data_IF_693652350738
#
_entry.id   IF_693652350738
#
_cell.length_a   1.000
_cell.length_b   1.000
_cell.length_c   1.000
_cell.angle_alpha   90.00
_cell.angle_beta   90.00
_cell.angle_gamma   90.00
#
_symmetry.space_group_name_H-M   'P 1'
#
loop_
_entity.id
_entity.type
_entity.pdbx_description
1 polymer ?
#
# COMPACT_ATOMS: atom_id res chain seq x y z
N UNK A 1 13.16 -26.08 -8.99
CA UNK A 1 12.34 -26.02 -7.94
C UNK A 1 12.06 -24.66 -8.35
N UNK A 2 10.47 -24.80 -8.73
CA UNK A 2 9.58 -24.24 -8.79
C UNK A 2 8.76 -23.79 -7.57
N UNK A 3 9.67 -22.20 -7.35
CA UNK A 3 8.67 -21.80 -6.12
C UNK A 3 8.16 -20.55 -6.34
N UNK A 4 7.01 -20.72 -7.48
CA UNK A 4 6.14 -19.62 -7.55
C UNK A 4 4.66 -20.12 -7.83
N UNK A 5 4.40 -20.36 -6.59
CA UNK A 5 2.87 -20.69 -6.24
C UNK A 5 2.12 -19.29 -6.21
N UNK A 6 1.21 -18.99 -7.26
CA UNK A 6 0.96 -17.17 -7.06
C UNK A 6 0.03 -17.05 -5.89
N UNK A 7 0.25 -16.06 -5.29
CA UNK A 7 -0.49 -15.67 -3.27
C UNK A 7 -1.91 -15.90 -4.12
N UNK A 8 -2.53 -16.53 -2.82
CA UNK A 8 -3.64 -16.71 -3.13
C UNK A 8 -4.74 -15.48 -2.10
N UNK A 9 -5.70 -15.00 -2.68
CA UNK A 9 -6.23 -14.01 -2.49
C UNK A 9 -7.08 -14.07 -0.48
N UNK A 10 -7.36 -14.23 0.07
CA UNK A 10 -8.40 -14.27 1.12
C UNK A 10 -8.64 -13.24 2.32
N UNK A 11 -10.01 -12.96 2.21
CA UNK A 11 -11.10 -12.37 3.66
C UNK A 11 -10.39 -12.91 4.94
N UNK A 12 -9.72 -11.35 5.27
CA UNK A 12 -9.84 -11.17 6.80
C UNK A 12 -10.73 -11.09 7.81
N UNK A 13 -10.81 -11.12 8.87
CA UNK A 13 -11.93 -10.78 10.14
C UNK A 13 -12.52 -9.21 10.25
N UNK A 14 -11.61 -8.40 9.38
CA UNK A 14 -12.29 -7.21 9.55
C UNK A 14 -13.11 -7.09 8.02
N UNK A 15 -13.31 -8.17 7.02
CA UNK A 15 -13.74 -7.94 5.52
C UNK A 15 -13.06 -7.67 4.85
N UNK A 16 -11.68 -6.96 5.40
CA UNK A 16 -10.63 -7.11 3.83
C UNK A 16 -9.97 -7.96 3.12
N UNK A 17 -9.05 -7.71 2.33
CA UNK A 17 -8.29 -9.03 1.43
C UNK A 17 -6.74 -8.48 1.97
N UNK A 18 -6.46 -9.62 1.50
CA UNK A 18 -4.81 -10.44 2.52
C UNK A 18 -4.51 -11.20 1.10
N UNK A 19 -3.56 -11.41 1.12
CA UNK A 19 -2.82 -12.61 0.39
C UNK A 19 -2.10 -13.66 1.23
N UNK A 20 -2.37 -14.44 0.71
CA UNK A 20 -1.57 -15.82 1.01
C UNK A 20 -0.31 -16.65 0.53
N UNK A 21 0.95 -16.15 0.51
CA UNK A 21 1.87 -16.84 -0.08
C UNK A 21 2.24 -18.45 0.56
N UNK A 22 1.45 -18.93 -0.65
CA UNK A 22 2.58 -20.80 -0.40
C UNK A 22 3.58 -21.24 -0.28
N UNK A 23 4.19 -20.22 -0.96
CA UNK A 23 5.81 -20.38 -1.12
C UNK A 23 6.19 -19.93 0.03
N UNK A 24 5.91 -19.38 1.37
CA UNK A 24 6.37 -19.04 2.67
C UNK A 24 5.56 -19.42 3.91
N UNK A 25 4.01 -19.42 3.65
CA UNK A 25 3.25 -20.46 4.43
C UNK A 25 2.66 -19.07 5.60
N UNK A 26 2.52 -18.06 4.64
CA UNK A 26 2.67 -16.71 5.63
C UNK A 26 1.84 -15.76 4.82
N UNK A 27 1.07 -14.61 5.42
CA UNK A 27 -0.13 -14.01 4.84
C UNK A 27 0.42 -12.71 5.26
N UNK A 28 0.44 -11.65 3.91
CA UNK A 28 0.84 -10.46 3.63
C UNK A 28 0.45 -9.48 4.64
N UNK A 29 -0.38 -9.38 5.16
CA UNK A 29 -1.22 -8.90 6.65
C UNK A 29 -1.76 -9.73 7.62
N UNK A 30 -2.10 -8.98 8.62
CA UNK A 30 -2.57 -9.52 9.43
C UNK A 30 -4.20 -10.51 9.36
N UNK A 31 -4.56 -11.61 9.79
CA UNK A 31 -5.60 -11.98 9.21
C UNK A 31 -6.98 -11.24 9.84
N UNK A 32 -6.65 -10.83 11.28
CA UNK A 32 -7.55 -10.13 12.09
C UNK A 32 -7.64 -8.66 11.40
N UNK A 33 -7.43 -8.50 9.90
CA UNK A 33 -7.68 -7.20 9.32
C UNK A 33 -6.78 -6.44 8.55
N UNK A 34 -6.60 -6.60 7.38
CA UNK A 34 -5.34 -5.71 6.55
C UNK A 34 -5.42 -4.39 6.86
N UNK A 35 -6.81 -4.11 6.91
CA UNK A 35 -7.06 -2.48 6.62
C UNK A 35 -7.05 -1.83 7.86
N UNK A 36 -7.56 -2.62 8.95
CA UNK A 36 -7.49 -2.27 10.23
C UNK A 36 -5.95 -2.05 10.63
N UNK A 37 -5.01 -3.01 10.18
CA UNK A 37 -3.62 -2.70 10.84
C UNK A 37 -2.90 -2.09 10.21
N UNK A 38 -2.88 -1.80 8.70
CA UNK A 38 -2.32 -0.99 7.88
C UNK A 38 -2.67 0.99 8.29
N UNK A 39 -4.29 0.45 8.61
CA UNK A 39 -4.91 2.35 9.12
C UNK A 39 -3.99 2.52 11.17
N UNK A 40 -4.07 1.41 11.97
CA UNK A 40 -3.42 2.00 12.98
C UNK A 40 -1.99 1.78 13.29
N UNK A 41 -1.60 1.05 12.93
CA UNK A 41 -0.29 0.23 12.72
C UNK A 41 0.91 1.44 11.55
N UNK A 42 0.44 0.99 10.27
CA UNK A 42 1.09 2.29 9.11
C UNK A 42 1.11 3.60 9.29
N UNK A 43 -0.37 3.57 9.22
CA UNK A 43 -0.54 5.25 8.79
C UNK A 43 -0.72 5.74 10.23
N UNK A 44 -1.39 5.22 11.56
CA UNK A 44 -1.59 6.21 12.32
C UNK A 44 -0.18 6.52 13.75
N UNK A 45 -0.01 5.09 13.62
CA UNK A 45 1.55 5.10 14.76
C UNK A 45 2.71 5.70 13.77
N UNK A 46 2.69 5.58 12.78
CA UNK A 46 4.00 6.04 11.84
C UNK A 46 4.01 7.23 11.35
N UNK A 47 2.98 7.26 9.75
CA UNK A 47 3.07 8.43 9.16
C UNK A 47 2.77 9.48 9.65
N UNK A 48 1.66 9.46 10.62
CA UNK A 48 0.62 10.64 10.74
C UNK A 48 1.37 11.27 11.88
N UNK A 49 2.51 10.13 13.08
CA UNK A 49 2.70 10.96 13.95
C UNK A 49 4.12 11.85 13.72
N UNK A 50 4.75 11.30 12.01
CA UNK A 50 5.84 11.81 11.38
C UNK A 50 5.13 13.03 10.69
N UNK A 51 4.19 13.31 10.21
CA UNK A 51 3.32 14.36 9.76
C UNK A 51 3.38 15.99 10.62
N UNK A 52 2.75 14.74 11.76
CA UNK A 52 2.33 16.02 13.25
C UNK A 52 3.78 16.46 13.55
N UNK A 53 5.08 15.97 13.32
CA UNK A 53 6.48 16.46 14.12
C UNK A 53 6.93 17.28 12.98
N UNK A 54 6.72 17.25 11.61
CA UNK A 54 7.10 17.89 11.12
C UNK A 54 5.67 19.17 10.30
N UNK A 55 4.97 19.35 11.23
CA UNK A 55 4.14 20.27 10.71
C UNK A 55 4.10 21.61 10.27
N UNK A 56 4.57 22.36 9.13
CA UNK A 56 4.47 23.33 8.84
C UNK A 56 6.18 23.27 7.81
N UNK A 57 6.60 21.89 7.71
CA UNK A 57 7.39 21.98 6.56
C UNK A 57 7.01 21.93 4.98
N UNK A 58 7.88 21.98 4.25
CA UNK A 58 7.25 22.64 3.18
C UNK A 58 8.20 21.21 2.12
N UNK A 59 8.63 20.52 2.66
CA UNK A 59 9.84 19.83 1.76
C UNK A 59 8.94 18.55 1.48
N UNK A 60 9.32 17.94 0.67
CA UNK A 60 8.63 16.41 0.54
C UNK A 60 8.71 15.35 1.53
N UNK A 61 7.94 14.27 2.22
CA UNK A 61 8.36 13.29 2.92
C UNK A 61 9.25 12.24 2.10
N UNK A 62 10.12 11.62 2.60
CA UNK A 62 10.54 10.23 1.59
C UNK A 62 10.26 9.09 2.29
N UNK A 63 9.37 8.41 2.24
CA UNK A 63 9.21 7.38 3.00
C UNK A 63 9.66 5.66 2.64
N UNK A 64 10.15 4.71 2.55
CA UNK A 64 10.96 3.70 2.43
C UNK A 64 10.23 2.19 2.77
N UNK A 65 9.38 1.61 1.91
CA UNK A 65 9.10 0.35 2.55
C UNK A 65 9.96 -1.05 2.24
N UNK A 66 9.56 -1.58 2.94
CA UNK A 66 9.93 -3.29 2.22
C UNK A 66 9.12 -4.05 2.12
N UNK A 67 8.75 -4.75 0.74
CA UNK A 67 7.59 -5.46 0.53
C UNK A 67 6.28 -4.68 0.04
N UNK A 68 6.18 -4.49 -0.79
CA UNK A 68 4.69 -3.71 -1.78
C UNK A 68 3.86 -4.50 -1.44
N UNK A 69 4.20 -5.65 -1.33
CA UNK A 69 2.65 -6.92 -1.74
C UNK A 69 1.73 -6.30 -2.15
N UNK A 70 0.56 -6.36 -1.31
CA UNK A 70 -0.58 -5.78 -1.80
C UNK A 70 -0.69 -4.01 -2.50
N UNK A 71 -0.10 -3.56 -2.19
CA UNK A 71 0.05 -1.90 -2.41
C UNK A 71 -0.96 -1.26 -1.13
N UNK A 72 -1.14 -1.86 -0.62
CA UNK A 72 -1.86 -1.27 0.49
C UNK A 72 -1.95 -0.10 1.16
N UNK A 73 -0.75 -0.36 1.71
CA UNK A 73 0.46 0.42 2.70
C UNK A 73 0.54 2.23 1.78
N UNK A 74 0.89 1.63 0.30
CA UNK A 74 1.38 2.83 -0.52
C UNK A 74 -0.12 3.69 -1.09
N UNK A 75 -1.34 3.08 -1.25
CA UNK A 75 -2.69 3.42 -1.20
C UNK A 75 -2.86 4.28 -0.14
N UNK A 76 -2.65 3.61 0.97
CA UNK A 76 -3.57 4.59 2.19
C UNK A 76 -2.59 5.81 2.27
N UNK A 77 -1.05 5.29 2.48
CA UNK A 77 -0.17 6.53 2.14
C UNK A 77 -0.38 8.23 1.11
N UNK A 78 -1.03 7.40 -0.18
CA UNK A 78 -1.38 8.40 -1.26
C UNK A 78 -2.39 8.83 -0.95
N UNK A 79 -3.41 8.26 -0.07
CA UNK A 79 -4.88 9.30 0.18
C UNK A 79 -4.19 10.40 1.48
N UNK A 80 -3.15 9.66 2.25
CA UNK A 80 -2.76 10.62 3.16
C UNK A 80 -2.10 12.16 2.58
N UNK A 81 -1.06 11.45 1.28
CA UNK A 81 -0.44 12.50 0.86
C UNK A 81 -1.73 13.88 0.45
N UNK A 82 -2.38 13.45 -0.42
CA UNK A 82 -3.58 14.31 -1.23
C UNK A 82 -4.14 15.20 0.12
N UNK A 83 -4.68 14.23 1.12
CA UNK A 83 -5.43 14.86 2.23
C UNK A 83 -5.26 15.92 2.70
N UNK A 84 -3.60 15.88 3.45
CA UNK A 84 -2.77 16.88 3.89
C UNK A 84 -2.14 17.99 3.03
N UNK A 85 -2.48 17.67 1.65
CA UNK A 85 -1.46 18.49 0.37
C UNK A 85 0.20 18.02 0.76
N UNK A 86 0.85 17.40 1.22
CA UNK A 86 2.16 17.03 1.40
C UNK A 86 2.68 16.01 0.91
N UNK A 87 3.35 16.71 -0.39
CA UNK A 87 4.15 15.62 -1.11
C UNK A 87 5.13 14.62 -0.73
N UNK A 88 4.90 13.57 -0.74
CA UNK A 88 5.09 12.14 -0.37
C UNK A 88 6.06 11.44 -1.72
N UNK A 89 7.43 11.35 -1.72
CA UNK A 89 8.28 10.12 -2.41
C UNK A 89 8.30 9.17 -1.71
N UNK A 90 7.26 7.74 -2.19
CA UNK A 90 7.27 6.74 -1.77
C UNK A 90 8.35 5.68 -2.39
N UNK A 91 9.14 4.71 -1.64
CA UNK A 91 9.94 4.21 -2.41
C UNK A 91 9.81 2.85 -2.36
N UNK A 92 9.87 1.84 -2.36
CA UNK A 92 9.59 0.54 -2.16
C UNK A 92 10.45 -1.01 -2.77
N UNK A 93 10.56 -1.88 -2.54
CA UNK A 93 11.70 -3.19 -3.11
C UNK A 93 10.08 -4.16 -2.92
N UNK A 94 9.96 -5.32 -4.12
CA UNK A 94 9.50 -6.40 -3.95
C UNK A 94 10.08 -7.28 -4.39
N UNK A 95 10.19 -8.61 -4.20
CA UNK A 95 11.11 -9.59 -4.59
C UNK A 95 10.19 -10.44 -5.80
N UNK A 96 9.14 -10.48 -5.51
CA UNK A 96 8.37 -11.38 -5.92
C UNK A 96 6.74 -10.83 -5.89
N UNK A 97 6.83 -9.51 -6.95
CA UNK A 97 5.27 -8.50 -7.52
C UNK A 97 4.12 -9.11 -8.02
N UNK A 98 2.89 -9.21 -6.99
CA UNK A 98 2.00 -9.55 -7.41
C UNK A 98 1.47 -9.34 -9.31
N UNK A 99 1.11 -10.42 -9.73
CA UNK A 99 0.97 -10.33 -11.43
C UNK A 99 -0.90 -9.59 -11.22
N UNK A 100 -1.59 -9.27 -12.28
CA UNK A 100 -2.13 -8.62 -13.02
C UNK A 100 -3.93 -9.29 -11.90
N UNK A 101 -3.53 -10.50 -12.36
CA UNK A 101 -5.06 -11.50 -11.75
C UNK A 101 -5.20 -11.56 -10.36
N UNK A 102 -3.99 -11.52 -9.82
CA UNK A 102 -4.00 -11.02 -7.92
C UNK A 102 -4.61 -10.00 -7.43
N UNK A 103 -4.30 -8.69 -8.19
CA UNK A 103 -4.01 -7.36 -7.76
C UNK A 103 -5.34 -6.76 -8.23
N UNK A 104 -6.08 -7.32 -9.35
CA UNK A 104 -7.09 -6.61 -10.00
C UNK A 104 -8.48 -7.43 -8.87
N UNK A 105 -8.12 -8.36 -8.50
CA UNK A 105 -9.21 -9.04 -7.32
C UNK A 105 -8.89 -8.53 -6.44
N UNK A 106 -8.16 -7.32 -5.79
CA UNK A 106 -8.05 -6.41 -4.72
C UNK A 106 -8.64 -5.15 -5.02
N UNK A 107 -10.05 -5.57 -3.49
CA UNK A 107 -10.67 -4.44 -3.11
C UNK A 107 -10.87 -3.96 -2.08
N UNK A 108 -10.34 -2.88 -1.78
CA UNK A 108 -10.61 -2.92 0.15
C UNK A 108 -11.67 -1.95 0.69
N UNK A 109 -12.99 -2.22 0.51
CA UNK A 109 -14.22 -1.57 1.00
C UNK A 109 -14.28 -0.96 2.38
N UNK A 110 -14.52 0.13 2.55
CA UNK A 110 -14.33 0.77 3.61
C UNK A 110 -13.05 1.83 3.23
N UNK A 111 -12.64 1.65 2.73
CA UNK A 111 -11.13 2.57 2.52
C UNK A 111 -11.70 3.85 1.48
N UNK A 112 -12.00 5.06 2.42
CA UNK A 112 -11.88 6.21 2.39
C UNK A 112 -10.94 7.35 1.89
N UNK A 113 -11.36 8.34 1.20
CA UNK A 113 -10.71 9.19 0.62
C UNK A 113 -10.57 10.18 -0.04
N UNK A 114 -9.79 11.16 -0.88
CA UNK A 114 -9.82 11.62 -1.68
C UNK A 114 -9.33 10.89 -3.44
N UNK A 115 -8.88 9.89 -3.33
CA UNK A 115 -8.52 8.98 -4.32
C UNK A 115 -9.50 7.68 -4.61
N UNK A 116 -10.29 7.12 -5.86
CA UNK A 116 -10.94 5.87 -6.05
C UNK A 116 -9.96 5.11 -6.01
N UNK A 117 -9.75 3.42 -4.36
CA UNK A 117 -9.16 2.87 -4.13
C UNK A 117 -8.74 1.85 -5.35
N UNK A 118 -9.73 1.39 -6.27
CA UNK A 118 -9.31 0.79 -7.27
C UNK A 118 -8.61 1.25 -8.50
N UNK A 119 -8.89 2.60 -8.78
CA UNK A 119 -7.89 3.07 -9.76
C UNK A 119 -6.89 3.52 -9.08
N UNK A 120 -6.62 4.23 -8.10
CA UNK A 120 -5.49 4.10 -7.59
C UNK A 120 -4.29 3.22 -7.37
N UNK A 121 -4.99 1.65 -6.81
CA UNK A 121 -4.27 0.74 -7.09
C UNK A 121 -4.04 -0.11 -8.13
N UNK A 122 -4.72 0.23 -8.92
CA UNK A 122 -3.81 -0.34 -10.60
C UNK A 122 -2.97 0.99 -11.00
N UNK A 123 -3.16 1.57 -10.32
CA UNK A 123 -1.96 3.03 -11.26
C UNK A 123 -0.56 2.65 -10.54
N UNK A 124 -0.72 2.15 -9.09
CA UNK A 124 0.27 1.20 -7.94
C UNK A 124 0.96 0.03 -8.44
N UNK A 125 0.41 -0.44 -8.83
CA UNK A 125 0.91 -1.92 -9.67
C UNK A 125 1.07 -1.61 -11.45
N UNK A 126 0.59 -0.76 -11.69
CA UNK A 126 1.25 -0.63 -13.30
C UNK A 126 2.50 0.42 -13.44
N UNK A 127 2.57 0.90 -12.29
CA UNK A 127 3.69 2.25 -12.05
C UNK A 127 5.25 1.09 -12.45
N UNK A 128 5.90 1.32 -13.39
CA UNK A 128 7.32 0.47 -13.85
C UNK A 128 8.05 0.34 -12.77
N UNK A 129 8.54 -0.96 -12.41
CA UNK A 129 9.70 -0.69 -11.25
C UNK A 129 11.18 -0.04 -11.80
N UNK A 130 11.90 0.32 -11.15
CA UNK A 130 13.12 1.14 -11.01
C UNK A 130 12.96 2.80 -11.50
N UNK A 131 11.99 2.71 -11.75
CA UNK A 131 11.76 4.61 -12.30
C UNK A 131 10.71 5.07 -11.59
N UNK A 132 11.28 6.35 -11.32
CA UNK A 132 10.16 7.74 -10.57
C UNK A 132 8.78 8.17 -10.96
N UNK A 133 7.96 7.72 -10.66
CA UNK A 133 6.59 7.81 -10.98
C UNK A 133 5.41 8.74 -10.76
N UNK A 134 5.49 9.79 -10.79
CA UNK A 134 4.45 10.94 -10.27
C UNK A 134 3.07 10.67 -11.01
N UNK A 135 2.32 9.90 -9.92
CA UNK A 135 0.96 9.68 -9.95
C UNK A 135 -0.19 10.72 -9.84
N UNK A 136 0.89 11.74 -8.47
CA UNK A 136 0.02 13.28 -8.66
C UNK A 136 1.05 14.08 -8.53
N UNK A 137 0.62 15.78 -7.91
CA UNK A 137 1.52 16.93 -7.37
C UNK A 137 2.10 16.32 -6.13
N UNK A 138 1.60 15.33 -4.96
CA UNK A 138 1.90 15.22 -4.11
C UNK A 138 2.32 13.48 -3.89
N UNK A 139 2.12 12.79 -4.65
CA UNK A 139 2.47 10.94 -4.34
C UNK A 139 3.44 11.07 -5.67
N UNK A 140 4.99 10.34 -5.51
CA UNK A 140 5.70 9.86 -6.66
C UNK A 140 6.39 8.47 -5.67
#
# INVERSE_FOLDING_TARGET
>A
MSHDATPLVETTEDGSLTLFAPTFGEHYHSTHGAVQESLHIYIGMALEERLRAERGATESLRLFEVGFGTGLNALLTWQRAEAERRPVHYYSIEKYPVGPEVYEALHYEGVTGPLDPAEALGALHTAPWGDAVALSPFFT
#
